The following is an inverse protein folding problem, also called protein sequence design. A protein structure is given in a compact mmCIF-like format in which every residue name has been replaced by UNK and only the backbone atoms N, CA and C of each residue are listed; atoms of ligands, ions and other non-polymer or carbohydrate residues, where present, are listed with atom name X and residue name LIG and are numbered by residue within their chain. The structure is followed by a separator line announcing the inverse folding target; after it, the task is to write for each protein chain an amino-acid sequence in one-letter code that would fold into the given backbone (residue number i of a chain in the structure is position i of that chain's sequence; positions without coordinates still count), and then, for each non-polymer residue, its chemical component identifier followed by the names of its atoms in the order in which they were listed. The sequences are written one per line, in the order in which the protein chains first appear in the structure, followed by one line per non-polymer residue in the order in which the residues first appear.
data_IF_915942381944
#
_entry.id   IF_915942381944
#
_cell.length_a   1.000
_cell.length_b   1.000
_cell.length_c   1.000
_cell.angle_alpha   90.00
_cell.angle_beta   90.00
_cell.angle_gamma   90.00
#
_symmetry.space_group_name_H-M   'P 1'
#
loop_
_entity.id
_entity.type
_entity.pdbx_description
1 polymer ?
#
# COMPACT_ATOMS: atom_id res chain seq x y z
N UNK A 1 18.29 -25.33 5.98
CA UNK A 1 17.30 -26.07 5.06
C UNK A 1 16.38 -25.39 4.97
N UNK A 2 16.14 -24.99 3.89
CA UNK A 2 15.00 -24.04 3.45
C UNK A 2 13.81 -24.91 3.31
N UNK A 3 12.43 -24.59 4.40
CA UNK A 3 11.57 -25.70 4.09
C UNK A 3 10.69 -24.48 3.05
N UNK A 4 10.65 -25.34 1.88
CA UNK A 4 9.38 -24.65 0.87
C UNK A 4 7.83 -24.76 1.23
N UNK A 5 7.76 -23.73 2.01
CA UNK A 5 6.36 -23.53 2.51
C UNK A 5 5.26 -23.35 1.28
N UNK A 6 4.86 -23.63 0.60
CA UNK A 6 4.48 -23.02 -0.68
C UNK A 6 3.62 -22.33 -0.10
N UNK A 7 3.27 -20.48 -0.75
CA UNK A 7 2.44 -19.74 -0.74
C UNK A 7 1.05 -20.31 -0.73
N UNK A 8 0.07 -20.22 0.02
CA UNK A 8 -1.10 -20.24 0.05
C UNK A 8 -1.85 -19.41 -0.67
N UNK A 9 -2.60 -19.88 -1.54
CA UNK A 9 -3.59 -19.25 -2.64
C UNK A 9 -3.76 -17.85 -1.87
N UNK A 10 -4.20 -16.85 -2.24
CA UNK A 10 -4.11 -15.43 -1.81
C UNK A 10 -6.06 -15.38 -1.74
N UNK A 11 -6.33 -14.55 -0.97
CA UNK A 11 -7.65 -14.69 -0.72
C UNK A 11 -8.12 -13.25 -1.51
N UNK A 12 -9.35 -13.52 -2.37
CA UNK A 12 -10.16 -12.28 -2.96
C UNK A 12 -10.44 -11.43 -1.87
N UNK A 13 -9.76 -9.76 -2.85
CA UNK A 13 -10.63 -8.84 -2.43
C UNK A 13 -11.84 -8.27 -3.26
N UNK A 14 -12.90 -8.16 -2.46
CA UNK A 14 -13.82 -7.40 -3.54
C UNK A 14 -13.68 -6.19 -2.65
N UNK A 15 -13.91 -5.03 -3.52
CA UNK A 15 -14.46 -3.59 -2.84
C UNK A 15 -15.11 -3.65 -2.02
N UNK A 16 -15.43 -2.72 -1.01
CA UNK A 16 -16.58 -2.61 -0.74
C UNK A 16 -17.51 -1.77 -0.80
N UNK A 17 -18.46 -2.37 -0.58
CA UNK A 17 -19.36 -0.79 -1.35
C UNK A 17 -19.71 -1.57 -2.45
N UNK A 18 -20.84 -1.42 -3.11
CA UNK A 18 -21.26 -1.48 -4.65
C UNK A 18 -20.82 -0.65 -5.67
N UNK A 19 -20.02 -0.89 -6.61
CA UNK A 19 -19.32 -0.41 -7.19
C UNK A 19 -18.19 0.37 -6.61
N UNK A 20 -17.75 -0.21 -5.65
CA UNK A 20 -16.81 0.72 -5.30
C UNK A 20 -15.24 0.49 -5.94
N UNK A 21 -15.24 -0.05 -7.33
CA UNK A 21 -13.94 0.07 -8.00
C UNK A 21 -12.64 -0.47 -8.00
N UNK A 22 -12.92 -1.57 -6.77
CA UNK A 22 -11.64 -2.20 -6.32
C UNK A 22 -11.84 -3.66 -6.43
N UNK A 23 -11.18 -4.62 -6.91
CA UNK A 23 -10.89 -5.86 -6.68
C UNK A 23 -9.38 -6.21 -6.83
N UNK A 24 -9.25 -7.04 -5.96
CA UNK A 24 -7.56 -7.38 -5.84
C UNK A 24 -7.56 -9.13 -5.71
N UNK A 25 -6.26 -9.55 -4.46
CA UNK A 25 -5.81 -10.58 -3.92
C UNK A 25 -5.38 -10.11 -3.05
N UNK A 26 -5.55 -10.81 -1.75
CA UNK A 26 -4.58 -10.61 -0.20
C UNK A 26 -4.25 -11.62 0.30
N UNK A 27 -2.75 -11.93 0.41
CA UNK A 27 -2.04 -12.68 1.04
C UNK A 27 -1.62 -12.45 2.64
N UNK A 28 -1.71 -13.00 3.70
CA UNK A 28 -1.73 -12.72 5.23
C UNK A 28 -0.81 -14.21 5.80
N UNK A 29 -1.49 -14.92 5.64
CA UNK A 29 -0.92 -16.63 6.12
C UNK A 29 0.54 -16.55 5.22
N UNK A 30 1.37 -17.35 6.06
CA UNK A 30 3.41 -17.24 5.61
C UNK A 30 3.96 -15.87 5.45
N UNK A 31 3.20 -14.84 5.70
CA UNK A 31 4.17 -13.73 6.01
C UNK A 31 4.26 -13.20 7.21
N UNK A 32 2.86 -14.10 8.37
CA UNK A 32 3.48 -13.71 9.73
C UNK A 32 4.82 -14.15 10.57
N UNK A 33 5.70 -14.49 9.58
CA UNK A 33 7.01 -14.83 10.23
C UNK A 33 8.01 -14.05 9.91
N UNK A 34 7.76 -13.11 9.11
CA UNK A 34 9.31 -12.15 8.62
C UNK A 34 8.28 -10.81 9.03
N UNK A 35 9.31 -9.66 8.43
CA UNK A 35 8.70 -8.14 8.70
C UNK A 35 7.61 -8.06 7.52
N UNK A 36 7.30 -9.22 6.30
CA UNK A 36 5.94 -8.51 5.53
C UNK A 36 4.64 -8.92 6.47
N UNK A 37 3.81 -8.22 6.77
CA UNK A 37 2.74 -9.15 7.45
C UNK A 37 1.10 -8.75 6.65
N UNK A 38 1.41 -8.26 5.44
CA UNK A 38 0.42 -8.83 4.16
C UNK A 38 0.78 -8.36 2.92
N UNK A 39 0.22 -8.45 2.50
CA UNK A 39 0.34 -7.90 0.82
C UNK A 39 -0.56 -8.05 -0.17
N UNK A 40 -1.43 -7.26 -0.83
CA UNK A 40 -2.23 -6.75 -1.86
C UNK A 40 -2.10 -6.60 -2.92
N UNK A 41 -2.75 -7.37 -3.72
CA UNK A 41 -2.01 -7.38 -5.41
C UNK A 41 -3.80 -6.81 -5.54
N UNK A 42 -3.82 -5.78 -6.07
CA UNK A 42 -5.45 -4.89 -6.61
C UNK A 42 -4.89 -4.13 -7.57
N UNK A 43 -6.68 -3.25 -7.98
CA UNK A 43 -7.04 -2.75 -9.66
C UNK A 43 -7.85 -1.78 -8.92
N UNK A 44 -8.03 -0.56 -8.51
CA UNK A 44 -8.29 0.73 -8.06
C UNK A 44 -8.57 1.92 -8.79
N UNK A 45 -10.30 1.53 -9.10
CA UNK A 45 -10.31 3.12 -10.37
C UNK A 45 -11.77 3.76 -9.68
N UNK A 46 -11.80 3.99 -8.40
CA UNK A 46 -12.55 4.76 -7.57
C UNK A 46 -12.05 4.65 -6.03
N UNK A 47 -12.02 5.61 -5.74
CA UNK A 47 -11.76 5.75 -3.61
C UNK A 47 -12.62 4.89 -3.26
N UNK A 48 -11.84 4.08 -2.63
CA UNK A 48 -12.39 2.95 -1.62
C UNK A 48 -12.43 3.05 -0.02
N UNK A 49 -10.80 3.76 -0.30
CA UNK A 49 -10.97 3.22 1.54
C UNK A 49 -10.51 4.86 1.87
N UNK A 50 -11.53 5.31 3.23
CA UNK A 50 -11.53 6.56 3.70
C UNK A 50 -10.18 7.25 4.59
N UNK A 51 -10.13 8.29 5.31
CA UNK A 51 -9.00 8.59 6.08
C UNK A 51 -8.91 7.36 6.55
N UNK A 52 -7.41 6.97 7.03
CA UNK A 52 -7.71 6.05 8.32
C UNK A 52 -6.15 5.98 8.49
N UNK A 53 -5.76 5.64 9.53
CA UNK A 53 -4.96 5.38 10.77
C UNK A 53 -3.81 4.30 10.15
N UNK A 54 -2.35 4.37 10.70
CA UNK A 54 -1.37 3.25 10.94
C UNK A 54 -0.63 3.67 11.79
N UNK A 55 -0.08 2.65 12.26
CA UNK A 55 0.70 2.41 13.79
C UNK A 55 2.26 1.38 13.55
N UNK A 56 3.08 1.55 13.63
CA UNK A 56 3.81 0.67 14.05
C UNK A 56 4.15 -0.41 12.71
N UNK A 57 4.18 0.21 11.65
CA UNK A 57 4.32 0.01 10.76
C UNK A 57 4.67 0.56 9.32
N UNK A 58 5.17 0.15 8.21
CA UNK A 58 5.60 0.71 7.20
C UNK A 58 4.35 0.12 6.03
N UNK A 59 3.21 0.81 5.10
CA UNK A 59 2.58 0.60 4.36
C UNK A 59 3.50 1.28 3.10
N UNK A 60 3.26 0.56 2.12
CA UNK A 60 4.38 0.65 1.09
C UNK A 60 3.22 0.13 0.03
N UNK A 61 3.01 1.23 -1.22
CA UNK A 61 2.37 0.68 -2.53
C UNK A 61 3.61 1.03 -3.38
N UNK A 62 3.21 0.20 -4.23
CA UNK A 62 3.72 0.16 -5.44
C UNK A 62 2.87 0.02 -7.04
N UNK A 63 3.03 1.03 -7.54
CA UNK A 63 2.52 0.82 -8.86
C UNK A 63 3.27 -0.04 -10.26
N UNK A 64 1.80 -0.73 -10.32
CA UNK A 64 2.72 -1.58 -11.75
C UNK A 64 3.12 -0.71 -13.31
N UNK A 65 3.99 -0.49 -14.19
CA UNK A 65 4.23 0.07 -15.33
C UNK A 65 2.82 0.00 -15.99
N UNK A 66 1.67 -0.81 -16.06
CA UNK A 66 0.61 -0.83 -16.88
C UNK A 66 -0.82 0.24 -16.06
N UNK A 67 -0.50 0.72 -14.76
CA UNK A 67 -1.08 1.40 -14.07
C UNK A 67 -1.54 3.11 -15.01
N UNK A 68 -2.31 3.46 -15.23
CA UNK A 68 -3.12 4.22 -15.95
C UNK A 68 -3.41 5.30 -15.01
N UNK A 69 -2.95 6.71 -15.44
CA UNK A 69 -3.28 8.00 -14.29
C UNK A 69 -2.42 7.97 -12.74
N UNK A 70 -3.41 8.56 -12.20
CA UNK A 70 -2.35 8.55 -11.44
C UNK A 70 -3.64 8.05 -9.41
N UNK A 71 -2.31 8.10 -8.54
CA UNK A 71 -2.65 8.33 -7.05
C UNK A 71 -2.51 9.41 -6.53
N UNK A 72 -3.42 9.87 -6.07
CA UNK A 72 -3.15 10.80 -4.66
C UNK A 72 -3.11 11.04 -3.39
N UNK A 73 -1.90 10.66 -2.65
CA UNK A 73 -1.61 10.50 -1.40
C UNK A 73 -1.90 11.64 -0.62
N UNK A 74 -2.77 11.96 0.50
CA UNK A 74 -2.66 12.63 1.51
C UNK A 74 -2.37 12.27 3.25
N UNK A 75 -1.49 12.98 4.05
CA UNK A 75 -1.58 12.44 5.35
C UNK A 75 -1.22 13.30 6.21
N UNK A 76 -1.35 12.92 7.47
CA UNK A 76 -1.30 13.80 8.66
C UNK A 76 0.43 14.40 9.08
N UNK A 77 0.98 14.10 8.25
CA UNK A 77 2.11 14.56 8.04
C UNK A 77 2.42 16.03 7.61
N UNK A 78 1.36 16.25 6.45
CA UNK A 78 1.21 17.18 5.72
C UNK A 78 1.94 16.75 4.41
N UNK A 79 2.56 15.60 3.53
CA UNK A 79 2.60 15.31 2.77
C UNK A 79 1.85 15.04 1.67
N UNK A 80 1.49 15.34 0.64
CA UNK A 80 0.74 15.68 -0.19
C UNK A 80 0.95 15.28 -1.99
N UNK A 81 1.16 14.46 -2.74
CA UNK A 81 1.25 13.99 -3.65
C UNK A 81 0.74 12.93 -4.62
N UNK A 82 0.96 13.36 -5.91
CA UNK A 82 0.55 12.52 -7.01
C UNK A 82 2.13 11.39 -7.31
N UNK A 83 1.25 10.36 -7.49
CA UNK A 83 2.57 9.31 -8.02
C UNK A 83 1.83 8.22 -8.69
N UNK A 84 2.29 7.93 -9.98
CA UNK A 84 1.75 6.70 -11.11
C UNK A 84 2.53 5.46 -11.13
N UNK A 85 2.39 5.30 -12.74
CA UNK A 85 2.87 4.45 -13.33
C UNK A 85 4.56 3.54 -12.76
N UNK A 86 4.87 3.13 -12.13
CA UNK A 86 6.44 2.54 -12.01
C UNK A 86 7.28 3.15 -10.57
N UNK A 87 5.84 4.21 -9.78
CA UNK A 87 6.60 5.11 -8.93
C UNK A 87 6.09 3.74 -7.38
N UNK A 88 7.42 4.06 -6.61
CA UNK A 88 7.02 3.50 -5.15
C UNK A 88 6.85 4.50 -4.20
N UNK A 89 5.62 4.48 -3.19
CA UNK A 89 5.42 5.54 -2.10
C UNK A 89 5.57 4.46 -0.82
N UNK A 90 6.35 5.03 0.11
CA UNK A 90 6.40 4.48 1.35
C UNK A 90 6.04 5.61 2.09
N UNK A 91 5.11 4.89 3.39
CA UNK A 91 4.69 5.61 4.40
C UNK A 91 4.89 5.06 5.57
N UNK A 92 6.19 5.23 6.41
CA UNK A 92 6.61 4.55 7.68
C UNK A 92 5.77 5.20 8.73
N UNK A 93 4.70 4.61 8.93
CA UNK A 93 3.44 4.87 9.95
C UNK A 93 4.55 5.29 12.15
N UNK A 94 5.56 4.71 12.13
CA UNK A 94 5.69 5.26 13.18
C UNK A 94 5.02 5.12 14.41
N UNK A 95 5.43 6.01 15.56
CA UNK A 95 4.23 6.71 16.39
C UNK A 95 2.87 6.91 15.92
N UNK A 96 2.98 7.05 14.90
CA UNK A 96 1.55 6.67 14.14
C UNK A 96 0.89 7.69 12.77
N UNK A 97 0.57 7.69 11.89
CA UNK A 97 0.43 8.56 10.87
C UNK A 97 -1.38 8.27 10.40
N UNK A 98 -2.01 9.06 10.11
CA UNK A 98 -3.57 8.79 9.03
C UNK A 98 -3.41 9.15 7.91
N UNK A 99 -3.47 8.27 7.04
CA UNK A 99 -3.47 8.41 5.33
C UNK A 99 -5.22 8.38 4.47
N UNK A 100 -4.68 8.80 3.00
CA UNK A 100 -5.67 8.46 2.67
C UNK A 100 -4.76 8.44 1.01
N UNK A 101 -5.00 7.05 0.08
CA UNK A 101 -4.86 7.44 -1.01
C UNK A 101 -6.40 7.15 -2.05
N UNK A 102 -6.18 7.87 -2.80
CA UNK A 102 -7.41 7.54 -4.09
C UNK A 102 -6.78 7.88 -5.52
N UNK A 103 -7.44 7.17 -6.36
CA UNK A 103 -6.97 7.78 -7.27
C UNK A 103 -7.59 8.25 -8.73
N UNK A 104 -7.20 9.41 -9.18
CA UNK A 104 -7.72 10.30 -9.87
C UNK A 104 -8.74 10.09 -10.98
N UNK A 105 -9.78 11.14 -11.62
CA UNK A 105 -10.03 10.57 -12.07
C UNK A 105 -9.66 10.08 -13.57
N UNK A 106 -10.64 9.09 -13.85
CA UNK A 106 -10.35 7.96 -15.28
C UNK A 106 -9.41 7.49 -14.83
N UNK A 107 -8.40 7.23 -13.22
CA UNK A 107 -7.49 6.74 -13.38
C UNK A 107 -7.88 4.79 -13.51
N UNK A 108 -7.25 4.19 -13.52
CA UNK A 108 -6.70 2.58 -13.04
C UNK A 108 -5.87 2.34 -12.71
N UNK A 109 -5.91 2.10 -11.63
CA UNK A 109 -4.32 1.76 -10.63
C UNK A 109 -4.01 0.88 -10.68
N UNK A 110 -3.20 -0.43 -11.25
CA UNK A 110 -2.61 -2.20 -10.81
C UNK A 110 -1.31 -1.33 -10.12
N UNK A 111 -1.63 -1.99 -8.84
CA UNK A 111 -0.55 -1.99 -7.75
C UNK A 111 -0.77 -2.86 -6.56
N UNK A 112 0.65 -3.11 -5.78
CA UNK A 112 0.56 -4.37 -4.67
C UNK A 112 1.02 -3.25 -3.54
N UNK A 113 0.28 -3.31 -2.35
CA UNK A 113 0.19 -2.60 -1.28
C UNK A 113 0.72 -3.60 -0.34
N UNK A 114 1.95 -3.23 0.45
CA UNK A 114 2.60 -4.11 1.65
C UNK A 114 2.50 -3.49 3.19
N UNK A 115 2.58 -4.27 3.91
CA UNK A 115 2.15 -3.90 5.35
C UNK A 115 3.48 -4.53 5.92
N UNK A 116 4.49 -4.10 6.22
CA UNK A 116 6.34 -4.44 7.00
C UNK A 116 5.88 -3.69 8.43
N UNK A 117 6.12 -5.11 8.63
CA UNK A 117 6.67 -4.59 10.60
C UNK A 117 7.76 -3.60 10.59
N UNK A 118 7.70 -2.85 11.42
CA UNK A 118 8.75 -1.64 12.17
C UNK A 118 9.95 -2.60 12.76
N UNK A 119 11.05 -2.34 13.09
CA UNK A 119 11.98 -2.73 14.09
C UNK A 119 11.50 -2.03 14.94
N UNK A 120 11.85 -2.40 16.56
CA UNK A 120 11.47 -2.18 17.55
C UNK A 120 12.37 -0.34 17.87
N UNK A 121 13.38 0.05 17.45
CA UNK A 121 13.80 0.97 17.27
C UNK A 121 12.71 1.94 16.39
N UNK A 122 12.03 1.97 14.97
CA UNK A 122 11.36 2.90 14.84
C UNK A 122 10.02 2.58 15.10
N UNK A 123 9.39 1.50 15.70
CA UNK A 123 8.07 1.59 16.33
C UNK A 123 7.47 3.25 16.49
N UNK A 124 8.27 3.51 17.69
CA UNK A 124 7.71 5.10 18.09
C UNK A 124 8.23 6.05 17.34
N UNK A 125 9.04 5.89 16.47
CA UNK A 125 10.07 7.01 15.68
C UNK A 125 8.68 7.69 14.97
N UNK A 126 9.28 9.33 14.49
CA UNK A 126 7.91 10.19 14.17
C UNK A 126 7.70 9.63 12.70
N UNK A 127 6.22 9.53 12.03
CA UNK A 127 6.01 9.01 10.51
C UNK A 127 6.75 9.79 9.47
N UNK A 128 6.94 9.16 8.68
CA UNK A 128 7.77 9.60 7.66
C UNK A 128 7.25 9.36 6.44
N UNK A 129 7.26 9.69 5.59
CA UNK A 129 6.84 9.47 3.76
C UNK A 129 7.94 9.57 2.63
N UNK A 130 8.26 8.54 2.20
CA UNK A 130 9.04 8.69 1.09
C UNK A 130 8.66 8.22 -0.07
N UNK A 131 9.54 8.96 -1.34
CA UNK A 131 8.77 8.82 -2.85
C UNK A 131 9.57 8.65 -3.67
N UNK A 132 9.64 7.00 -4.74
CA UNK A 132 10.47 6.80 -5.13
C UNK A 132 10.05 7.19 -6.69
N UNK A 133 10.06 8.07 -7.71
CA UNK A 133 9.56 7.95 -8.52
C UNK A 133 10.55 6.94 -9.66
N UNK A 134 9.70 6.69 -11.00
CA UNK A 134 10.29 5.36 -11.37
C UNK A 134 10.86 6.32 -12.66
N UNK A 135 10.67 7.28 -12.92
CA UNK A 135 12.13 8.24 -13.40
C UNK A 135 13.12 8.70 -13.00
N UNK A 136 13.31 8.66 -11.30
CA UNK A 136 14.72 8.69 -11.31
C UNK A 136 15.33 7.56 -10.60
N UNK A 137 14.64 6.19 -10.80
CA UNK A 137 15.28 4.97 -10.93
C UNK A 137 16.87 4.55 -11.65
#
# INVERSE_FOLDING_TARGET
MKTNMPLRDPDAIIGRGEGSGFSGYQWREGFGKGAVLLCDSYVMTAPTFPLHPHQYISAVAILFEDAVGQMYSSDSVGTNHYFGAGDVHWTLAGSGVEHTQTPTDHSKIHAVQMFIDLPEALRNAPAQTFHLRAEDA
#
